data_IF_880708908762
#
_entry.id   IF_880708908762
#
_cell.length_a   1.000
_cell.length_b   1.000
_cell.length_c   1.000
_cell.angle_alpha   90.00
_cell.angle_beta   90.00
_cell.angle_gamma   90.00
#
_symmetry.space_group_name_H-M   'P 1'
#
loop_
_entity.id
_entity.type
_entity.pdbx_description
1 polymer ?
#
# COMPACT_ATOMS: atom_id res chain seq x y z
N UNK A 1 -3.60 -16.83 -19.17
CA UNK A 1 -3.07 -15.75 -18.69
C UNK A 1 -2.95 -16.92 -17.20
N UNK A 2 -2.19 -17.62 -16.37
CA UNK A 2 -2.16 -17.89 -14.45
C UNK A 2 -1.47 -16.31 -13.80
N UNK A 3 -2.69 -16.39 -12.85
CA UNK A 3 -2.36 -15.34 -12.06
C UNK A 3 -1.85 -15.82 -10.88
N UNK A 4 -0.43 -15.92 -10.81
CA UNK A 4 -0.09 -17.08 -9.72
C UNK A 4 0.30 -16.38 -8.21
N UNK A 5 0.49 -14.91 -8.10
CA UNK A 5 0.37 -14.04 -7.52
C UNK A 5 -1.26 -14.20 -6.34
N UNK A 6 -2.61 -14.56 -7.12
CA UNK A 6 -3.72 -14.65 -6.51
C UNK A 6 -3.44 -15.45 -5.35
N UNK A 7 -2.31 -16.63 -5.70
CA UNK A 7 -2.74 -17.53 -4.68
C UNK A 7 -1.83 -17.10 -3.04
N UNK A 8 -1.02 -16.16 -3.10
CA UNK A 8 -0.59 -15.11 -2.03
C UNK A 8 -1.26 -14.68 -1.03
N UNK A 9 -1.92 -14.96 0.40
CA UNK A 9 -2.50 -15.02 0.88
C UNK A 9 -1.97 -14.69 2.84
N UNK A 10 -1.44 -13.72 3.09
CA UNK A 10 -0.94 -13.39 4.56
C UNK A 10 -1.48 -12.08 5.04
N UNK A 11 -1.56 -11.76 6.12
CA UNK A 11 -2.55 -10.74 6.75
C UNK A 11 -1.27 -9.38 6.37
N UNK A 12 -0.02 -9.68 6.55
CA UNK A 12 0.84 -8.62 5.99
C UNK A 12 1.03 -8.63 4.70
N UNK A 13 0.82 -9.07 3.62
CA UNK A 13 0.92 -9.04 2.24
C UNK A 13 -0.85 -8.85 1.60
N UNK A 14 -0.61 -7.56 0.56
CA UNK A 14 -1.92 -7.21 0.18
C UNK A 14 -2.40 -8.03 -1.09
N UNK A 15 -3.11 -8.79 -0.54
CA UNK A 15 -4.03 -9.69 -1.93
C UNK A 15 -4.20 -8.80 -3.26
N UNK A 16 -3.66 -9.77 -4.23
CA UNK A 16 -4.06 -9.52 -5.68
C UNK A 16 -5.32 -10.32 -5.69
N UNK A 17 -6.31 -9.91 -6.43
CA UNK A 17 -7.57 -10.78 -6.67
C UNK A 17 -7.84 -11.04 -8.38
N UNK A 18 -7.19 -10.20 -9.34
CA UNK A 18 -7.48 -10.43 -10.48
C UNK A 18 -6.37 -9.68 -11.00
N UNK A 19 -6.22 -10.00 -12.58
CA UNK A 19 -5.20 -9.05 -13.49
C UNK A 19 -6.28 -9.16 -15.00
N UNK A 20 -6.25 -8.20 -15.38
CA UNK A 20 -6.62 -7.72 -17.10
C UNK A 20 -5.80 -7.39 -17.79
N UNK A 21 -5.11 -8.32 -18.61
CA UNK A 21 -4.03 -7.53 -19.76
C UNK A 21 -5.08 -6.96 -21.14
N UNK A 22 -6.45 -6.84 -20.82
CA UNK A 22 -7.12 -5.99 -21.81
C UNK A 22 -6.80 -4.34 -21.47
N UNK A 23 -6.54 -3.58 -22.46
CA UNK A 23 -6.45 -2.23 -22.01
C UNK A 23 -7.60 -1.18 -23.24
N UNK A 24 -8.24 -0.52 -22.60
CA UNK A 24 -9.14 0.20 -23.76
C UNK A 24 -7.88 0.71 -24.73
N UNK A 25 -8.46 0.68 -25.67
CA UNK A 25 -7.57 1.21 -27.02
C UNK A 25 -7.47 2.35 -27.31
N UNK A 26 -7.64 3.57 -26.58
CA UNK A 26 -7.16 4.57 -26.55
C UNK A 26 -5.98 4.70 -25.22
N UNK A 27 -5.30 3.69 -24.78
CA UNK A 27 -4.27 3.43 -23.98
C UNK A 27 -3.36 2.42 -24.20
N UNK A 28 -2.12 2.80 -24.51
CA UNK A 28 -0.80 2.17 -24.15
C UNK A 28 -0.65 1.80 -22.63
N UNK A 29 -1.43 0.48 -22.42
CA UNK A 29 -1.46 0.05 -20.98
C UNK A 29 -1.23 -1.35 -21.15
N UNK A 30 -0.28 -2.14 -20.20
CA UNK A 30 0.30 -3.49 -19.99
C UNK A 30 -1.18 -4.20 -19.69
N UNK A 31 -2.31 -3.62 -18.84
CA UNK A 31 -3.77 -4.08 -18.58
C UNK A 31 -4.24 -3.08 -16.99
N UNK A 32 -4.53 -3.74 -16.17
CA UNK A 32 -4.68 -3.22 -14.62
C UNK A 32 -5.25 -4.86 -13.64
N UNK A 33 -4.13 -4.19 -12.62
CA UNK A 33 -4.49 -5.24 -11.53
C UNK A 33 -5.55 -5.05 -10.78
N UNK A 34 -5.75 -5.70 -9.80
CA UNK A 34 -7.34 -5.37 -8.60
C UNK A 34 -6.89 -6.28 -7.65
N UNK A 35 -6.69 -5.30 -6.42
CA UNK A 35 -6.00 -5.83 -5.06
C UNK A 35 -6.73 -4.96 -4.34
N UNK A 36 -6.97 -6.35 -2.92
CA UNK A 36 -7.59 -5.81 -2.13
C UNK A 36 -7.43 -4.10 -1.03
N UNK A 37 -8.10 -3.56 -0.83
CA UNK A 37 -7.93 -2.15 -0.63
C UNK A 37 -7.30 -2.15 1.10
N UNK A 38 -5.77 -1.61 0.85
CA UNK A 38 -5.09 -1.57 2.06
C UNK A 38 -5.83 -0.13 2.50
N UNK A 39 -6.21 0.59 2.54
CA UNK A 39 -6.87 1.78 2.84
C UNK A 39 -5.85 2.99 2.27
N UNK A 40 -6.63 4.34 2.39
CA UNK A 40 -6.51 5.68 2.34
C UNK A 40 -4.94 6.34 2.19
N UNK A 41 -4.17 5.80 2.91
CA UNK A 41 -2.25 6.04 3.35
C UNK A 41 -1.95 5.24 3.30
N UNK A 42 -0.17 5.70 2.28
CA UNK A 42 0.64 4.31 2.71
C UNK A 42 1.48 4.88 3.64
N UNK A 43 2.49 3.53 3.31
CA UNK A 43 3.32 3.61 4.68
C UNK A 43 4.48 5.33 4.46
N UNK A 44 4.59 5.17 2.79
CA UNK A 44 5.29 6.52 2.31
C UNK A 44 4.34 7.56 3.13
N UNK A 45 3.50 8.36 3.09
CA UNK A 45 2.82 9.03 3.62
C UNK A 45 2.79 9.28 5.50
N UNK A 46 2.87 7.72 6.25
CA UNK A 46 3.04 8.15 7.63
C UNK A 46 4.72 8.53 7.57
N UNK A 47 5.68 8.02 7.21
CA UNK A 47 6.56 8.48 7.47
C UNK A 47 7.52 9.80 6.97
N UNK A 48 7.30 10.19 6.22
CA UNK A 48 7.46 11.13 5.59
C UNK A 48 6.27 12.52 5.55
N UNK A 49 5.22 11.97 5.75
CA UNK A 49 4.31 13.21 6.26
C UNK A 49 3.03 13.48 4.80
N UNK A 50 2.29 14.31 4.35
CA UNK A 50 1.40 14.30 3.56
C UNK A 50 1.41 15.28 3.28
N UNK A 51 1.78 16.56 2.69
CA UNK A 51 1.10 17.69 2.42
C UNK A 51 0.17 17.77 1.44
N UNK A 52 -0.92 16.70 0.94
CA UNK A 52 -1.89 16.21 0.04
C UNK A 52 -2.92 15.55 0.34
N UNK A 53 -2.96 15.39 1.77
CA UNK A 53 -4.15 14.25 2.06
C UNK A 53 -5.52 15.07 2.46
N UNK A 54 -5.13 16.67 3.00
CA UNK A 54 -5.95 17.68 3.66
C UNK A 54 -7.01 18.11 2.25
N UNK A 55 -7.53 17.39 1.78
CA UNK A 55 -9.31 18.14 0.88
C UNK A 55 -9.70 18.96 2.04
N UNK A 56 -9.53 19.87 1.78
CA UNK A 56 -10.42 21.58 1.69
C UNK A 56 -11.42 20.97 2.95
N UNK A 57 -11.34 21.86 3.32
CA UNK A 57 -12.37 21.63 4.95
C UNK A 57 -11.92 22.59 6.20
N UNK A 58 -12.36 24.14 5.68
CA UNK A 58 -12.19 25.45 6.14
C UNK A 58 -11.57 25.65 7.07
N UNK A 59 -10.59 26.56 7.44
CA UNK A 59 -10.11 27.67 8.42
C UNK A 59 -10.20 27.11 9.96
N UNK A 60 -8.74 26.71 10.47
CA UNK A 60 -8.22 27.19 11.63
C UNK A 60 -6.63 27.50 11.72
N UNK A 61 -5.98 28.27 12.13
CA UNK A 61 -4.63 28.34 11.67
C UNK A 61 -4.09 27.47 13.00
N UNK A 62 -2.92 27.22 12.54
CA UNK A 62 -1.76 25.94 12.98
C UNK A 62 -1.07 25.39 12.23
N UNK A 63 0.16 25.82 12.18
CA UNK A 63 1.39 24.91 11.38
C UNK A 63 1.38 23.72 12.18
N UNK A 64 0.93 22.26 11.67
CA UNK A 64 0.89 21.25 12.41
C UNK A 64 1.93 20.42 12.16
N UNK A 65 2.83 20.20 11.99
CA UNK A 65 4.30 19.66 11.92
C UNK A 65 3.83 18.41 12.30
N UNK A 66 3.16 17.22 11.46
CA UNK A 66 2.82 16.14 12.22
C UNK A 66 4.58 15.56 12.96
N UNK A 67 4.08 14.91 13.99
CA UNK A 67 4.64 14.20 15.03
C UNK A 67 5.51 12.93 14.39
N UNK A 68 6.96 13.44 14.55
CA UNK A 68 7.21 12.14 13.45
C UNK A 68 7.35 10.73 14.08
N UNK A 69 7.03 9.83 13.33
CA UNK A 69 6.46 8.39 13.19
C UNK A 69 7.45 7.80 14.84
N UNK A 70 6.47 7.69 15.72
CA UNK A 70 6.90 7.06 17.32
C UNK A 70 7.96 5.54 17.10
N UNK A 71 9.29 5.62 18.03
CA UNK A 71 9.73 4.29 17.56
C UNK A 71 9.21 3.14 18.22
N UNK A 72 7.75 3.16 18.80
CA UNK A 72 7.09 1.67 18.82
C UNK A 72 6.43 1.70 17.55
N UNK A 73 5.39 2.54 17.29
CA UNK A 73 4.76 2.42 15.75
C UNK A 73 6.05 1.96 14.99
N UNK A 74 7.41 2.35 14.42
CA UNK A 74 7.84 2.38 13.53
C UNK A 74 8.45 0.78 13.77
N UNK A 75 8.74 0.33 14.89
CA UNK A 75 9.07 -1.52 15.31
C UNK A 75 7.78 -1.98 14.85
N UNK A 76 6.64 -1.60 14.64
CA UNK A 76 5.65 -2.48 14.81
C UNK A 76 5.26 -2.59 13.05
N UNK A 77 5.37 -1.61 12.52
CA UNK A 77 5.90 -1.40 10.62
C UNK A 77 6.98 -2.50 10.67
N UNK A 78 8.13 -2.46 11.37
CA UNK A 78 9.17 -3.32 10.54
C UNK A 78 8.83 -4.87 11.12
N UNK A 79 8.40 -4.87 11.70
CA UNK A 79 7.82 -6.33 12.58
C UNK A 79 6.29 -7.24 11.02
N UNK A 80 5.54 -6.06 10.63
CA UNK A 80 4.42 -6.53 10.04
C UNK A 80 5.45 -6.50 8.62
N UNK A 81 6.37 -6.09 8.24
CA UNK A 81 7.24 -5.82 7.18
C UNK A 81 8.12 -7.06 6.66
N UNK A 82 8.90 -7.83 7.85
CA UNK A 82 9.51 -9.00 7.92
C UNK A 82 8.87 -9.84 7.82
N UNK A 83 7.55 -9.95 8.68
CA UNK A 83 6.42 -11.42 8.50
C UNK A 83 5.69 -11.54 7.47
N UNK A 84 5.70 -10.33 6.57
CA UNK A 84 5.12 -10.85 5.23
C UNK A 84 6.30 -11.07 4.34
N UNK A 85 7.93 -10.75 4.19
CA UNK A 85 8.65 -10.71 3.69
C UNK A 85 9.32 -12.58 4.19
N UNK A 86 9.15 -12.92 5.10
CA UNK A 86 9.51 -14.13 5.33
C UNK A 86 8.08 -15.30 4.66
N UNK A 87 7.00 -14.84 5.03
CA UNK A 87 6.28 -15.25 4.24
C UNK A 87 6.15 -15.15 2.40
N UNK A 88 6.48 -14.12 1.83
CA UNK A 88 7.00 -14.23 0.68
C UNK A 88 8.28 -15.00 0.28
N UNK A 89 8.95 -15.14 0.68
CA UNK A 89 10.24 -15.86 0.62
C UNK A 89 10.13 -17.12 0.76
N UNK A 90 9.16 -17.66 1.59
CA UNK A 90 8.73 -19.32 1.87
C UNK A 90 7.72 -19.66 0.48
N UNK A 91 6.93 -18.37 -0.52
CA UNK A 91 6.34 -19.11 -1.35
C UNK A 91 7.14 -19.60 -2.76
N UNK A 92 8.62 -18.99 -2.69
CA UNK A 92 9.88 -18.83 -3.77
C UNK A 92 9.62 -18.18 -4.94
N UNK A 93 8.91 -16.83 -4.86
CA UNK A 93 8.46 -15.69 -5.75
C UNK A 93 10.37 -14.98 -5.67
#
# INVERSE_FOLDING_TARGET
AELNVARLHHDNVVRVVAASTCAPASQDSLGTIIMEYAGRITLHHVIYGTGCLQGKGEDDGGGCGREPLSIAESLGYCSDIVTGLAFLHSQCI
#
